data_IF_679133129529
#
_entry.id   IF_679133129529
#
_cell.length_a   1.000
_cell.length_b   1.000
_cell.length_c   1.000
_cell.angle_alpha   90.00
_cell.angle_beta   90.00
_cell.angle_gamma   90.00
#
_symmetry.space_group_name_H-M   'P 1'
#
loop_
_entity.id
_entity.type
_entity.pdbx_description
1 polymer ?
#
# COMPACT_ATOMS: atom_id res chain seq x y z
N UNK A 1 9.11 -17.81 3.05
CA UNK A 1 8.75 -18.34 1.52
C UNK A 1 7.84 -16.71 1.38
N UNK A 2 8.93 -15.93 -0.01
CA UNK A 2 7.65 -14.92 -0.31
C UNK A 2 6.78 -15.38 -1.82
N UNK A 3 5.75 -14.50 -1.20
CA UNK A 3 4.62 -15.07 -2.22
C UNK A 3 4.82 -14.28 -3.15
N UNK A 4 5.41 -14.33 -4.37
CA UNK A 4 5.25 -13.90 -5.11
C UNK A 4 3.82 -13.31 -6.25
N UNK A 5 3.59 -12.24 -5.80
CA UNK A 5 2.36 -11.79 -6.56
C UNK A 5 2.27 -12.01 -8.13
N UNK A 6 1.74 -12.86 -8.36
CA UNK A 6 1.97 -13.10 -10.20
C UNK A 6 1.20 -12.05 -10.81
N UNK A 7 0.34 -11.45 -10.54
CA UNK A 7 -0.52 -11.07 -11.05
C UNK A 7 -0.16 -9.79 -11.84
N UNK A 8 1.27 -9.08 -11.10
CA UNK A 8 1.70 -8.05 -12.22
C UNK A 8 2.78 -8.65 -13.25
N UNK A 9 3.43 -9.85 -13.20
CA UNK A 9 4.19 -10.19 -13.61
C UNK A 9 3.45 -10.97 -14.84
N UNK A 10 2.57 -11.49 -14.86
CA UNK A 10 1.28 -12.33 -15.51
C UNK A 10 1.85 -12.15 -17.30
N UNK A 11 1.83 -10.90 -17.51
CA UNK A 11 2.02 -10.54 -18.66
C UNK A 11 3.71 -10.89 -19.23
N UNK A 12 4.38 -11.05 -18.38
CA UNK A 12 6.13 -11.16 -19.29
C UNK A 12 6.32 -12.37 -18.87
N UNK A 13 6.87 -12.99 -20.20
CA UNK A 13 7.39 -14.24 -20.52
C UNK A 13 8.17 -15.01 -19.37
N UNK A 14 8.77 -15.87 -18.75
CA UNK A 14 9.49 -16.55 -18.05
C UNK A 14 10.65 -16.12 -18.47
N UNK A 15 11.24 -15.22 -17.81
CA UNK A 15 12.73 -14.81 -17.61
C UNK A 15 13.91 -15.70 -17.50
N UNK A 16 14.09 -17.07 -18.03
CA UNK A 16 14.63 -18.16 -17.78
C UNK A 16 16.56 -18.01 -17.27
N UNK A 17 17.48 -18.24 -16.24
CA UNK A 17 17.82 -17.89 -15.36
C UNK A 17 18.00 -16.28 -14.70
N UNK A 18 17.10 -15.39 -14.59
CA UNK A 18 17.05 -14.46 -13.66
C UNK A 18 16.33 -14.77 -12.47
N UNK A 19 16.47 -14.04 -11.36
CA UNK A 19 16.06 -13.97 -10.46
C UNK A 19 15.56 -12.93 -10.01
N UNK A 20 14.27 -12.17 -9.61
CA UNK A 20 13.84 -10.78 -9.04
C UNK A 20 13.79 -10.73 -7.95
N UNK A 21 14.75 -9.81 -7.17
CA UNK A 21 14.82 -9.94 -5.67
C UNK A 21 14.29 -8.43 -5.34
N UNK A 22 13.06 -8.12 -4.82
CA UNK A 22 12.88 -6.92 -4.40
C UNK A 22 13.23 -6.35 -3.24
N UNK A 23 13.65 -5.20 -2.89
CA UNK A 23 13.96 -4.66 -1.37
C UNK A 23 14.08 -3.25 -1.27
N UNK A 24 13.52 -3.23 0.14
CA UNK A 24 13.16 -1.95 1.27
C UNK A 24 13.89 -2.02 2.13
N UNK A 25 14.21 -0.73 2.22
CA UNK A 25 15.15 0.02 3.48
C UNK A 25 14.39 -0.19 4.64
N UNK A 26 14.91 0.13 5.49
CA UNK A 26 14.32 0.12 7.27
C UNK A 26 13.25 1.40 7.25
N UNK A 27 13.66 2.36 6.76
CA UNK A 27 13.22 3.33 6.62
C UNK A 27 12.13 3.38 5.46
N UNK A 28 11.66 2.39 4.54
CA UNK A 28 10.61 2.47 4.08
C UNK A 28 10.60 2.84 2.10
N UNK A 29 12.26 3.35 2.56
CA UNK A 29 12.52 4.09 1.22
C UNK A 29 13.07 2.97 -0.23
N UNK A 30 12.42 3.28 -1.45
CA UNK A 30 12.89 2.86 -2.45
C UNK A 30 14.85 2.60 -2.36
N UNK A 31 15.39 1.61 -2.87
CA UNK A 31 16.99 2.06 -3.22
C UNK A 31 17.35 2.76 -4.28
N UNK A 32 18.14 3.26 -4.22
CA UNK A 32 19.31 3.98 -5.62
C UNK A 32 19.63 3.23 -6.17
N UNK A 33 19.33 3.18 -8.03
CA UNK A 33 20.29 3.27 -8.48
C UNK A 33 21.50 2.31 -8.72
N UNK A 34 22.41 3.20 -7.97
CA UNK A 34 24.04 3.23 -7.54
C UNK A 34 23.80 2.00 -6.37
N UNK A 35 23.25 1.50 -5.39
CA UNK A 35 22.75 0.77 -4.38
C UNK A 35 22.26 -0.13 -4.92
N UNK A 36 21.36 -0.34 -5.83
CA UNK A 36 20.52 -1.53 -6.59
C UNK A 36 22.33 -2.21 -7.49
N UNK A 37 23.02 -1.57 -7.71
CA UNK A 37 23.79 -1.82 -8.67
C UNK A 37 24.90 -2.33 -7.79
N UNK A 38 25.48 -1.80 -7.05
CA UNK A 38 26.00 -2.42 -5.52
C UNK A 38 25.61 -3.57 -5.22
N UNK A 39 24.54 -3.63 -4.71
CA UNK A 39 23.67 -4.78 -3.83
C UNK A 39 23.93 -6.39 -4.99
N UNK A 40 23.45 -5.95 -6.66
CA UNK A 40 23.73 -6.98 -7.88
C UNK A 40 25.21 -7.31 -8.03
N UNK A 41 25.89 -6.53 -7.79
CA UNK A 41 27.64 -6.95 -8.05
C UNK A 41 27.92 -7.86 -6.43
N UNK A 42 27.51 -7.43 -5.29
CA UNK A 42 27.54 -8.40 -4.04
C UNK A 42 27.24 -9.84 -4.39
N UNK A 43 25.97 -10.00 -4.73
CA UNK A 43 25.31 -10.91 -4.90
C UNK A 43 25.68 -12.11 -6.18
N UNK A 44 26.08 -11.30 -7.09
CA UNK A 44 26.83 -12.16 -8.10
C UNK A 44 27.88 -13.22 -7.68
N UNK A 45 28.45 -12.30 -6.58
CA UNK A 45 29.63 -13.25 -5.84
C UNK A 45 29.46 -14.68 -5.24
N UNK A 46 27.99 -14.67 -5.17
CA UNK A 46 27.20 -15.96 -4.70
C UNK A 46 26.40 -17.24 -5.32
N UNK A 47 26.00 -16.40 -6.83
CA UNK A 47 25.07 -16.78 -7.82
C UNK A 47 25.82 -17.86 -8.84
N UNK A 48 25.39 -18.96 -8.91
CA UNK A 48 25.84 -19.70 -10.13
C UNK A 48 25.63 -19.19 -11.32
N UNK A 49 27.02 -19.60 -12.44
CA UNK A 49 27.08 -18.47 -13.50
C UNK A 49 25.76 -18.84 -14.48
N UNK A 50 24.74 -19.17 -14.21
CA UNK A 50 23.62 -19.73 -14.80
C UNK A 50 22.76 -18.56 -14.27
N UNK A 51 23.02 -17.95 -13.29
CA UNK A 51 21.86 -17.05 -12.79
C UNK A 51 22.12 -16.09 -12.49
N UNK A 52 21.08 -14.63 -12.88
CA UNK A 52 21.79 -13.19 -12.74
C UNK A 52 20.50 -12.71 -11.77
N UNK A 53 20.75 -12.33 -10.51
CA UNK A 53 20.21 -11.23 -9.94
C UNK A 53 19.34 -10.18 -10.55
N UNK A 54 18.52 -9.63 -10.36
CA UNK A 54 17.80 -8.83 -10.53
C UNK A 54 16.87 -7.47 -9.35
N UNK A 55 17.51 -6.33 -8.96
CA UNK A 55 17.28 -6.15 -8.36
C UNK A 55 15.94 -4.93 -8.62
N UNK A 56 14.64 -5.34 -8.09
CA UNK A 56 13.25 -4.71 -8.59
C UNK A 56 13.04 -3.74 -7.42
N UNK A 57 11.80 -2.42 -7.93
CA UNK A 57 11.59 -1.80 -6.36
C UNK A 57 10.27 -2.27 -6.48
N UNK A 58 10.02 -2.63 -4.74
CA UNK A 58 8.74 -2.50 -4.43
C UNK A 58 7.80 -2.14 -4.86
N UNK A 59 6.70 -3.24 -5.21
CA UNK A 59 4.98 -2.28 -5.16
C UNK A 59 4.63 -2.34 -4.28
N UNK A 60 4.23 -0.01 -3.82
CA UNK A 60 3.47 0.11 -3.13
C UNK A 60 2.36 0.28 -3.12
N UNK A 61 1.46 -0.02 -2.11
CA UNK A 61 -0.08 0.13 -2.14
C UNK A 61 -0.11 1.23 -1.17
N UNK A 62 -0.43 2.65 -1.37
CA UNK A 62 -0.75 3.50 -0.22
C UNK A 62 -2.15 3.26 0.55
N UNK A 63 -2.45 3.55 0.92
CA UNK A 63 -3.92 3.35 2.22
C UNK A 63 -4.27 4.74 2.29
N UNK A 64 -5.43 5.23 1.93
CA UNK A 64 -5.67 6.84 2.76
C UNK A 64 -6.56 6.66 3.72
N UNK A 65 -6.22 6.83 4.39
CA UNK A 65 -7.59 6.73 6.00
C UNK A 65 -7.67 7.84 6.50
N UNK A 66 -9.04 7.99 6.44
CA UNK A 66 -9.53 9.26 7.26
C UNK A 66 -10.36 8.53 8.61
N UNK A 67 -9.90 8.98 9.10
CA UNK A 67 -10.43 8.58 10.51
C UNK A 67 -11.23 9.74 11.78
N UNK A 68 -12.35 9.55 12.04
CA UNK A 68 -13.44 10.13 12.96
C UNK A 68 -13.64 9.48 14.10
N UNK A 69 -13.21 10.10 15.29
CA UNK A 69 -13.24 9.75 16.67
C UNK A 69 -14.30 10.64 17.35
N UNK A 70 -14.65 9.72 18.38
CA UNK A 70 -15.58 10.66 19.76
C UNK A 70 -14.90 10.35 20.99
N UNK A 71 -14.76 10.84 21.94
CA UNK A 71 -13.85 11.14 23.01
C UNK A 71 -14.58 11.93 24.01
N UNK A 72 -14.43 11.31 25.72
CA UNK A 72 -15.01 11.61 26.98
C UNK A 72 -14.33 12.91 27.32
N UNK A 73 -15.16 13.95 27.43
CA UNK A 73 -14.23 15.12 28.19
C UNK A 73 -14.36 15.08 29.92
N UNK A 74 -15.32 14.28 30.11
CA UNK A 74 -14.73 14.17 31.26
C UNK A 74 -13.44 13.21 32.06
N UNK A 75 -13.18 12.53 31.23
CA UNK A 75 -12.22 11.73 30.91
C UNK A 75 -10.49 11.94 30.48
N UNK A 76 -10.68 13.60 30.24
CA UNK A 76 -9.40 14.06 29.10
C UNK A 76 -9.38 15.36 29.31
N UNK A 77 -8.19 15.69 30.00
CA UNK A 77 -7.88 17.53 29.91
C UNK A 77 -7.14 18.07 28.61
N UNK A 78 -7.12 16.70 27.64
CA UNK A 78 -6.02 17.72 26.63
C UNK A 78 -7.33 18.06 25.58
N UNK A 79 -6.97 18.90 25.22
CA UNK A 79 -7.30 19.77 23.74
C UNK A 79 -7.92 18.67 22.52
N UNK A 80 -8.49 19.36 21.58
CA UNK A 80 -9.08 18.34 20.73
C UNK A 80 -7.71 18.19 19.75
N UNK A 81 -7.13 19.24 19.36
CA UNK A 81 -5.70 19.31 18.86
C UNK A 81 -4.72 18.41 19.16
N UNK A 82 -4.58 17.90 20.40
CA UNK A 82 -3.72 17.36 21.18
C UNK A 82 -4.24 15.67 21.07
N UNK A 83 -5.32 15.57 21.09
CA UNK A 83 -5.94 14.16 20.89
C UNK A 83 -5.62 13.82 19.58
N UNK A 84 -5.79 14.56 18.28
CA UNK A 84 -5.87 14.88 16.67
C UNK A 84 -4.12 14.31 16.83
N UNK A 85 -3.59 14.65 17.34
CA UNK A 85 -2.23 14.94 17.62
C UNK A 85 -1.49 13.10 18.17
N UNK A 86 -2.59 13.03 19.07
CA UNK A 86 -2.31 11.19 19.76
C UNK A 86 -2.45 10.32 18.78
N UNK A 87 -4.02 10.17 18.03
CA UNK A 87 -4.44 9.63 16.79
C UNK A 87 -3.20 9.53 15.56
N UNK A 88 -2.64 10.66 15.11
CA UNK A 88 -1.65 10.52 13.87
C UNK A 88 -0.81 10.02 14.87
N UNK A 89 0.04 10.06 15.60
CA UNK A 89 1.05 9.07 16.00
C UNK A 89 0.63 7.80 16.45
N UNK A 90 -0.29 7.51 16.62
CA UNK A 90 -0.70 5.77 16.45
C UNK A 90 -0.82 5.27 15.34
N UNK A 91 -1.78 5.96 14.81
CA UNK A 91 -1.71 5.97 12.61
C UNK A 91 -0.19 5.72 12.44
N UNK A 92 0.58 6.52 12.41
CA UNK A 92 2.24 6.07 11.83
C UNK A 92 2.71 5.28 13.05
N UNK A 93 2.35 4.95 13.99
CA UNK A 93 3.38 3.78 14.66
C UNK A 93 2.83 2.85 14.14
N UNK A 94 1.33 2.19 14.14
CA UNK A 94 1.17 1.15 13.34
C UNK A 94 1.24 1.16 11.38
N UNK A 95 1.52 2.13 10.94
CA UNK A 95 2.50 1.84 9.87
C UNK A 95 3.50 1.57 9.63
N UNK A 96 4.52 2.26 10.90
CA UNK A 96 5.99 1.46 11.25
C UNK A 96 5.94 0.08 11.15
N UNK A 97 5.09 -0.14 12.08
CA UNK A 97 5.34 -1.37 13.08
C UNK A 97 4.79 -2.74 12.37
N UNK A 98 3.28 -2.02 11.75
CA UNK A 98 2.80 -3.13 11.16
C UNK A 98 2.66 -3.25 9.51
N UNK A 99 2.63 -2.49 9.12
CA UNK A 99 2.65 -2.21 7.42
C UNK A 99 3.27 -2.43 6.95
N UNK A 100 4.62 -1.87 7.56
CA UNK A 100 6.47 -1.35 7.04
C UNK A 100 7.24 -2.42 6.52
N UNK A 101 6.39 -3.95 5.65
CA UNK A 101 6.82 -4.98 5.64
C UNK A 101 6.18 -5.81 4.27
N UNK A 102 7.23 -6.73 3.53
CA UNK A 102 6.23 -7.04 2.73
C UNK A 102 5.28 -8.27 2.98
N UNK A 103 4.30 -7.83 2.32
CA UNK A 103 2.76 -9.22 2.25
C UNK A 103 2.33 -9.02 3.89
N UNK A 104 1.92 -8.27 4.12
CA UNK A 104 1.21 -7.54 5.06
C UNK A 104 -0.09 -7.56 5.02
N UNK A 105 -0.95 -8.03 5.06
CA UNK A 105 -2.56 -8.10 5.58
C UNK A 105 -3.22 -6.49 5.98
N UNK A 106 -3.80 -5.72 5.70
CA UNK A 106 -4.38 -4.46 6.36
C UNK A 106 -5.66 -5.06 7.13
N UNK A 107 -5.50 -5.05 8.35
CA UNK A 107 -6.51 -5.26 9.04
C UNK A 107 -7.62 -4.59 9.98
N UNK A 108 -8.71 -3.98 9.06
CA UNK A 108 -9.68 -2.83 9.90
C UNK A 108 -9.83 -2.94 10.67
N UNK A 109 -10.34 -4.28 11.25
CA UNK A 109 -10.68 -3.95 12.81
C UNK A 109 -9.32 -4.19 13.90
N UNK A 110 -8.13 -4.75 13.50
CA UNK A 110 -7.11 -4.19 14.33
C UNK A 110 -6.92 -3.00 14.42
N UNK A 111 -6.91 -2.25 13.28
CA UNK A 111 -6.36 -0.84 13.28
C UNK A 111 -7.50 0.14 13.57
N UNK A 112 -8.59 -0.41 13.61
CA UNK A 112 -9.90 0.56 14.72
C UNK A 112 -9.38 0.56 16.65
N UNK A 113 -9.06 -0.71 16.56
CA UNK A 113 -8.96 -1.20 18.02
C UNK A 113 -7.35 -0.33 18.61
N UNK A 114 -6.05 -0.31 17.43
CA UNK A 114 -5.68 0.67 17.90
C UNK A 114 -6.00 2.15 17.88
N UNK A 115 -6.70 2.57 17.29
CA UNK A 115 -7.27 4.50 17.21
C UNK A 115 -7.98 4.11 18.47
N UNK A 116 -8.88 3.38 18.81
CA UNK A 116 -9.52 3.21 20.13
C UNK A 116 -8.95 3.28 21.51
N UNK A 117 -7.56 2.59 21.26
CA UNK A 117 -6.77 2.34 22.57
C UNK A 117 -6.08 3.64 22.83
N UNK A 118 -5.99 4.39 21.33
CA UNK A 118 -4.58 5.77 21.42
C UNK A 118 -4.56 6.35 22.56
N UNK A 119 -5.87 6.78 23.05
CA UNK A 119 -6.24 7.46 24.72
C UNK A 119 -7.32 6.71 25.03
N UNK A 120 -7.33 7.15 26.10
CA UNK A 120 -8.57 6.50 27.42
C UNK A 120 -9.68 7.06 27.36
N UNK A 121 -9.61 8.75 26.98
CA UNK A 121 -10.51 9.21 26.45
C UNK A 121 -11.64 9.07 25.56
N UNK A 122 -10.91 8.20 24.37
CA UNK A 122 -11.54 7.90 23.53
C UNK A 122 -12.39 7.17 23.79
N UNK A 123 -14.39 7.24 23.02
CA UNK A 123 -14.86 6.52 23.21
C UNK A 123 -15.64 5.28 21.82
N UNK A 124 -15.22 5.91 20.91
CA UNK A 124 -15.15 5.12 19.34
C UNK A 124 -14.61 6.10 18.20
N UNK A 125 -14.02 4.86 17.21
CA UNK A 125 -13.40 5.69 16.25
C UNK A 125 -14.45 4.75 14.52
N UNK A 126 -14.65 5.93 13.84
CA UNK A 126 -14.58 5.67 12.47
C UNK A 126 -13.51 5.48 11.45
N UNK A 127 -12.99 4.63 11.10
CA UNK A 127 -12.55 4.58 9.61
C UNK A 127 -12.75 4.11 8.77
N UNK A 128 -12.77 5.60 7.45
CA UNK A 128 -12.95 5.15 6.08
C UNK A 128 -11.63 5.01 5.24
N UNK A 129 -11.18 3.90 4.92
CA UNK A 129 -10.32 3.71 4.05
C UNK A 129 -10.23 3.35 2.34
N UNK A 130 -9.22 4.32 1.55
CA UNK A 130 -9.42 4.02 0.11
C UNK A 130 -7.80 3.61 -0.28
N UNK A 131 -8.07 3.13 -1.04
CA UNK A 131 -6.77 2.34 -1.91
C UNK A 131 -5.92 3.50 -2.97
N UNK A 132 -4.51 3.53 -3.15
CA UNK A 132 -4.18 4.38 -3.74
C UNK A 132 -2.84 4.20 -4.66
N UNK A 133 -2.68 4.04 -5.86
CA UNK A 133 -1.31 3.64 -6.74
C UNK A 133 -0.93 4.40 -7.57
N UNK A 134 0.05 5.05 -7.52
CA UNK A 134 1.08 5.97 -8.57
C UNK A 134 1.56 5.09 -9.33
N UNK A 135 1.28 5.67 -10.55
CA UNK A 135 1.98 5.37 -11.52
C UNK A 135 2.65 6.70 -12.29
N UNK A 136 3.55 6.90 -13.34
CA UNK A 136 4.00 7.75 -14.25
C UNK A 136 3.61 6.99 -15.92
N UNK A 137 2.36 7.95 -16.38
CA UNK A 137 2.31 7.50 -17.93
C UNK A 137 3.26 8.05 -18.49
N UNK A 138 3.43 6.95 -19.79
CA UNK A 138 4.53 7.35 -21.00
C UNK A 138 3.58 8.63 -21.75
N UNK A 139 4.26 9.60 -22.35
CA UNK A 139 3.25 10.88 -22.42
C UNK A 139 3.23 10.74 -24.26
N UNK A 140 2.73 10.56 -25.24
CA UNK A 140 2.40 10.84 -26.57
C UNK A 140 2.54 9.47 -27.26
N UNK A 141 2.51 8.18 -26.38
CA UNK A 141 1.87 7.02 -26.83
C UNK A 141 1.16 6.14 -26.28
N UNK A 142 0.38 5.38 -26.92
CA UNK A 142 -0.84 4.93 -26.66
C UNK A 142 -0.33 3.80 -26.05
N UNK A 143 -0.17 3.38 -24.52
CA UNK A 143 0.22 2.45 -23.69
C UNK A 143 -1.13 1.87 -23.02
N UNK A 144 -1.22 0.94 -23.13
CA UNK A 144 -1.84 -0.16 -22.07
C UNK A 144 -1.48 0.07 -20.25
N UNK A 145 -1.64 0.42 -19.40
CA UNK A 145 -1.89 0.43 -18.09
C UNK A 145 -2.83 -0.70 -17.32
N UNK A 146 -2.34 -1.32 -16.52
CA UNK A 146 -3.32 -2.38 -15.84
C UNK A 146 -2.53 -1.82 -14.14
N UNK A 147 -3.48 -1.61 -13.72
CA UNK A 147 -3.16 -1.00 -12.24
C UNK A 147 -4.06 -2.01 -10.98
N UNK A 148 -3.17 -3.02 -10.61
CA UNK A 148 -3.81 -3.80 -9.75
C UNK A 148 -3.70 -3.61 -8.18
N UNK A 149 -4.84 -3.93 -7.71
CA UNK A 149 -4.79 -3.08 -6.00
C UNK A 149 -4.29 -4.72 -5.13
N UNK A 150 -4.52 -5.77 -5.82
CA UNK A 150 -4.47 -6.99 -4.83
C UNK A 150 -5.35 -7.41 -4.27
N UNK A 151 -6.85 -6.88 -4.54
CA UNK A 151 -8.18 -6.64 -3.64
C UNK A 151 -8.68 -6.82 -4.40
N UNK A 152 -10.34 -7.30 -4.70
CA UNK A 152 -11.44 -6.67 -4.93
C UNK A 152 -12.32 -5.48 -4.31
N UNK A 153 -12.50 -4.97 -5.47
CA UNK A 153 -13.17 -3.62 -5.18
C UNK A 153 -14.57 -3.92 -4.31
N UNK A 154 -15.00 -2.79 -3.28
CA UNK A 154 -15.53 -3.47 -2.69
C UNK A 154 -17.52 -3.17 -3.59
N UNK A 155 -17.95 -4.08 -3.23
CA UNK A 155 -19.22 -4.16 -3.84
C UNK A 155 -20.28 -4.45 -2.53
N UNK A 156 -20.95 -3.72 -1.97
CA UNK A 156 -21.77 -3.88 -0.93
C UNK A 156 -22.83 -4.93 -0.85
N UNK A 157 -23.77 -4.92 -2.14
CA UNK A 157 -24.54 -5.63 -2.81
C UNK A 157 -24.58 -5.70 -4.70
N UNK A 158 -25.45 -6.64 -5.12
CA UNK A 158 -25.49 -6.89 -6.09
C UNK A 158 -26.48 -5.87 -6.61
N UNK A 159 -26.33 -4.51 -7.61
CA UNK A 159 -27.03 -3.81 -8.22
C UNK A 159 -27.14 -2.22 -6.93
N UNK A 160 -26.08 -2.32 -6.24
CA UNK A 160 -25.68 -1.07 -5.80
C UNK A 160 -25.69 0.15 -6.61
N UNK A 161 -25.09 -0.28 -7.50
CA UNK A 161 -24.55 1.02 -8.81
C UNK A 161 -24.68 -0.07 -10.05
N UNK A 162 -25.01 0.96 -11.13
CA UNK A 162 -25.02 -0.13 -12.86
C UNK A 162 -24.04 -0.35 -12.95
N UNK A 163 -22.96 -0.14 -12.43
CA UNK A 163 -21.34 -0.39 -13.03
C UNK A 163 -21.00 -1.19 -11.85
N UNK A 164 -21.59 -1.55 -11.01
CA UNK A 164 -20.86 -3.00 -10.47
C UNK A 164 -20.37 -3.40 -9.35
N UNK A 165 -20.36 -1.72 -8.46
CA UNK A 165 -20.12 -1.20 -7.16
C UNK A 165 -19.17 -0.32 -6.81
N UNK A 166 -17.99 -0.57 -7.18
CA UNK A 166 -16.39 0.32 -6.98
C UNK A 166 -16.71 2.00 -7.81
N UNK A 167 -16.23 2.89 -7.02
CA UNK A 167 -16.04 4.40 -7.84
C UNK A 167 -14.09 4.22 -7.74
N UNK A 168 -13.80 4.49 -9.17
CA UNK A 168 -12.53 4.83 -9.65
C UNK A 168 -12.45 6.61 -9.75
N UNK A 169 -11.38 7.05 -9.07
CA UNK A 169 -11.14 8.54 -9.80
C UNK A 169 -9.52 8.58 -9.45
N UNK A 170 -9.45 9.40 -10.24
CA UNK A 170 -8.20 10.27 -10.73
C UNK A 170 -7.72 11.61 -10.73
N UNK A 171 -6.38 12.29 -10.03
CA UNK A 171 -6.48 13.66 -10.04
C UNK A 171 -5.47 13.85 -11.39
N UNK A 172 -4.52 13.11 -12.54
CA UNK A 172 -4.21 13.12 -13.40
C UNK A 172 -5.05 13.21 -14.55
N UNK A 173 -6.18 12.30 -14.61
CA UNK A 173 -6.95 12.12 -15.80
C UNK A 173 -8.34 11.69 -15.64
N UNK A 174 -9.37 11.65 -16.47
CA UNK A 174 -10.22 11.34 -16.91
C UNK A 174 -10.59 10.08 -16.98
N UNK A 175 -11.50 9.62 -16.01
CA UNK A 175 -12.04 7.93 -16.35
C UNK A 175 -13.01 7.98 -17.21
N UNK A 176 -12.84 7.41 -18.35
CA UNK A 176 -13.88 7.04 -19.29
C UNK A 176 -14.42 5.91 -18.98
N UNK A 177 -15.61 5.31 -18.50
CA UNK A 177 -16.69 3.95 -18.41
C UNK A 177 -15.63 3.47 -17.47
N UNK A 178 -15.71 3.80 -16.29
CA UNK A 178 -15.55 3.03 -15.02
C UNK A 178 -16.16 1.96 -14.68
N UNK A 179 -16.81 1.07 -15.69
CA UNK A 179 -17.14 -0.21 -15.33
C UNK A 179 -16.13 -1.23 -15.09
N UNK A 180 -16.52 -1.47 -13.43
CA UNK A 180 -15.67 -2.81 -13.06
C UNK A 180 -16.09 -4.10 -13.27
#
# INVERSE_FOLDING_TARGET
TGSFNTSTWATDEPEYGKVFISVKTNSGNVLSESEKKSLVASLKKFTVASITPVIVDPEILNLILKVSFTFDTSKTSKSISALETTVSNEMNSFNNNKLNTFDVPFRHSEFSAAIDDADTSITSATVTINMAKTFTPTINIATGYTVNFGNPIYNPFSGYNVDGGGSIASTGFFVINDTI
#
